data_IF_238000910685
#
_entry.id   IF_238000910685
#
_cell.length_a   1.000
_cell.length_b   1.000
_cell.length_c   1.000
_cell.angle_alpha   90.00
_cell.angle_beta   90.00
_cell.angle_gamma   90.00
#
_symmetry.space_group_name_H-M   'P 1'
#
loop_
_entity.id
_entity.type
_entity.pdbx_description
1 polymer ?
#
# COMPACT_ATOMS: atom_id res chain seq x y z
N UNK A 1 32.76 -25.65 -42.99
CA UNK A 1 32.48 -25.35 -41.58
C UNK A 1 31.19 -24.31 -41.06
N UNK A 2 31.13 -25.35 -40.25
CA UNK A 2 29.85 -24.66 -39.10
C UNK A 2 29.78 -23.69 -38.51
N UNK A 3 29.12 -22.39 -38.90
CA UNK A 3 28.91 -21.25 -38.14
C UNK A 3 28.17 -21.04 -36.70
N UNK A 4 29.12 -21.28 -36.03
CA UNK A 4 27.99 -21.53 -34.52
C UNK A 4 27.66 -19.86 -34.21
N UNK A 5 26.01 -20.36 -34.26
CA UNK A 5 25.17 -19.07 -33.78
C UNK A 5 25.16 -19.16 -32.31
N UNK A 6 26.26 -18.45 -31.47
CA UNK A 6 26.13 -18.58 -30.10
C UNK A 6 25.16 -17.35 -29.76
N UNK A 7 23.74 -17.56 -29.53
CA UNK A 7 23.10 -16.38 -29.10
C UNK A 7 23.27 -15.64 -27.67
N UNK A 8 23.52 -14.78 -28.17
CA UNK A 8 23.94 -13.54 -26.53
C UNK A 8 23.02 -14.27 -25.33
N UNK A 9 23.12 -15.16 -24.38
CA UNK A 9 22.23 -15.09 -23.17
C UNK A 9 21.62 -13.64 -22.95
N UNK A 10 20.49 -13.23 -22.60
CA UNK A 10 19.99 -12.51 -21.97
C UNK A 10 20.29 -12.11 -20.60
N UNK A 11 20.89 -11.18 -20.22
CA UNK A 11 21.53 -10.88 -19.12
C UNK A 11 23.31 -10.78 -19.07
N UNK A 12 24.13 -11.46 -19.68
CA UNK A 12 25.44 -11.75 -19.66
C UNK A 12 26.21 -9.63 -19.06
N UNK A 13 25.74 -8.99 -19.48
CA UNK A 13 25.79 -7.63 -18.89
C UNK A 13 25.39 -6.94 -18.24
N UNK A 14 24.37 -7.72 -17.16
CA UNK A 14 24.11 -6.84 -15.85
C UNK A 14 24.83 -7.13 -14.80
N UNK A 15 25.30 -5.75 -14.46
CA UNK A 15 25.99 -5.42 -13.03
C UNK A 15 25.16 -5.82 -12.06
N UNK A 16 25.43 -6.25 -11.03
CA UNK A 16 25.09 -6.21 -9.80
C UNK A 16 25.15 -4.75 -9.33
N UNK A 17 23.61 -4.30 -8.99
CA UNK A 17 23.85 -3.19 -7.70
C UNK A 17 24.74 -3.31 -6.88
N UNK A 18 25.42 -1.74 -6.73
CA UNK A 18 26.04 -1.91 -5.90
C UNK A 18 25.48 -0.74 -4.57
N UNK A 19 24.85 -1.65 -3.06
CA UNK A 19 24.39 -1.10 -2.43
C UNK A 19 25.09 -0.81 -1.02
N UNK A 20 25.67 0.58 -1.66
CA UNK A 20 26.40 1.41 -0.50
C UNK A 20 25.67 1.55 0.70
N UNK A 21 24.98 1.30 1.57
CA UNK A 21 24.22 2.12 2.53
C UNK A 21 24.60 2.70 3.22
N UNK A 22 25.82 3.40 3.02
CA UNK A 22 26.83 4.57 3.90
C UNK A 22 26.71 5.73 3.14
N UNK A 23 26.60 5.47 1.55
CA UNK A 23 26.35 6.86 0.81
C UNK A 23 24.70 7.32 -0.23
N UNK A 24 23.90 6.55 0.63
CA UNK A 24 22.82 6.58 0.62
C UNK A 24 22.26 7.54 1.91
N UNK A 25 21.26 8.94 0.99
CA UNK A 25 20.76 9.96 1.83
C UNK A 25 19.51 8.86 2.18
N UNK A 26 19.21 9.55 3.72
CA UNK A 26 17.80 8.48 4.36
C UNK A 26 16.74 9.72 3.72
N UNK A 27 15.80 8.83 3.50
CA UNK A 27 14.37 9.49 3.18
C UNK A 27 13.18 9.15 4.19
N UNK A 28 12.42 9.46 5.05
CA UNK A 28 11.23 9.23 5.53
C UNK A 28 10.26 8.38 4.48
N UNK A 29 10.28 7.13 5.15
CA UNK A 29 8.83 6.21 4.64
C UNK A 29 7.32 6.41 5.28
N UNK A 30 7.42 6.42 6.67
CA UNK A 30 6.31 6.58 7.61
C UNK A 30 5.89 7.51 6.81
N UNK A 31 4.71 8.41 7.05
CA UNK A 31 4.05 9.52 6.75
C UNK A 31 2.69 9.65 7.40
N UNK A 32 2.21 8.18 7.46
CA UNK A 32 1.18 7.98 8.20
C UNK A 32 0.91 8.71 10.06
N UNK A 33 -0.37 9.65 9.56
CA UNK A 33 -1.07 10.04 10.81
C UNK A 33 -2.35 9.77 10.76
N UNK A 34 -2.42 8.90 12.24
CA UNK A 34 -4.23 8.27 11.92
C UNK A 34 -5.04 9.33 12.64
N UNK A 35 -6.43 9.46 12.10
CA UNK A 35 -6.91 10.29 12.96
C UNK A 35 -7.46 9.64 14.33
N UNK A 36 -8.10 10.16 15.36
CA UNK A 36 -8.58 9.71 16.27
C UNK A 36 -9.79 8.53 16.59
N UNK A 37 -10.28 8.85 15.19
CA UNK A 37 -11.41 7.69 14.92
C UNK A 37 -11.14 6.85 14.52
N UNK A 38 -9.73 6.42 14.06
CA UNK A 38 -9.44 5.39 13.45
C UNK A 38 -8.08 4.84 14.58
N UNK A 39 -6.96 5.67 15.09
CA UNK A 39 -6.41 5.06 16.33
C UNK A 39 -6.94 4.61 17.71
N UNK A 40 -8.23 5.25 18.05
CA UNK A 40 -8.99 4.40 19.08
C UNK A 40 -10.32 3.74 18.79
N UNK A 41 -10.36 2.91 17.43
CA UNK A 41 -11.50 2.33 16.79
C UNK A 41 -11.12 1.07 17.53
N UNK A 42 -12.39 0.70 18.31
CA UNK A 42 -13.07 -0.45 19.13
C UNK A 42 -12.35 -1.63 18.34
N UNK A 43 -11.52 -2.70 18.70
CA UNK A 43 -11.04 -3.81 18.19
C UNK A 43 -12.28 -4.53 17.52
N UNK A 44 -13.29 -4.81 18.48
CA UNK A 44 -14.20 -5.31 18.14
C UNK A 44 -14.79 -4.83 16.93
N UNK A 45 -15.27 -3.36 16.67
CA UNK A 45 -15.45 -2.77 15.70
C UNK A 45 -14.50 -2.72 14.20
N UNK A 46 -13.00 -2.82 14.73
CA UNK A 46 -11.85 -3.25 13.44
C UNK A 46 -12.48 -4.49 13.39
N UNK A 47 -12.66 -5.18 13.97
CA UNK A 47 -13.15 -6.58 13.55
C UNK A 47 -14.23 -6.74 12.91
N UNK A 48 -15.21 -6.25 12.88
CA UNK A 48 -16.39 -6.03 12.23
C UNK A 48 -16.45 -5.76 11.55
N UNK A 49 -15.57 -4.48 11.16
CA UNK A 49 -15.60 -3.87 9.90
C UNK A 49 -15.07 -4.82 8.78
N UNK A 50 -13.91 -5.32 9.43
CA UNK A 50 -13.06 -6.27 8.25
C UNK A 50 -13.76 -7.58 7.83
N UNK A 51 -14.60 -7.88 8.96
CA UNK A 51 -15.33 -9.12 8.22
C UNK A 51 -16.53 -8.51 7.27
N UNK A 52 -17.14 -7.69 7.91
CA UNK A 52 -18.23 -7.19 6.40
C UNK A 52 -17.69 -6.86 5.25
N UNK A 53 -16.09 -6.42 5.15
CA UNK A 53 -15.74 -6.22 3.60
C UNK A 53 -15.02 -6.97 3.24
N UNK A 54 -15.10 -8.58 3.82
CA UNK A 54 -14.35 -9.11 3.63
C UNK A 54 -12.84 -9.30 3.65
N UNK A 55 -12.05 -8.44 4.44
CA UNK A 55 -10.93 -8.07 4.92
C UNK A 55 -10.28 -9.47 5.58
N UNK A 56 -8.77 -9.75 4.86
CA UNK A 56 -7.98 -10.82 6.01
C UNK A 56 -6.62 -9.87 5.93
N UNK A 57 -5.92 -10.09 6.98
CA UNK A 57 -4.68 -9.68 7.33
C UNK A 57 -3.96 -10.49 8.09
N UNK A 58 -2.72 -10.60 7.93
CA UNK A 58 -1.99 -11.64 8.19
C UNK A 58 -0.07 -10.84 8.53
N UNK A 59 0.54 -10.80 9.65
CA UNK A 59 1.47 -10.07 10.42
C UNK A 59 1.24 -9.22 11.62
N UNK A 60 2.19 -8.26 12.45
CA UNK A 60 1.90 -7.81 13.27
C UNK A 60 1.90 -6.35 12.99
N UNK A 61 1.42 -5.38 14.18
CA UNK A 61 1.19 -4.15 14.39
C UNK A 61 0.45 -3.66 13.28
N UNK A 62 -0.57 -4.25 12.03
CA UNK A 62 -1.16 -3.57 10.88
C UNK A 62 -2.21 -2.74 11.55
N UNK A 63 -2.22 -1.45 11.02
CA UNK A 63 -2.64 -0.53 11.34
C UNK A 63 -4.37 -0.33 10.91
N UNK A 64 -5.35 -0.32 11.62
CA UNK A 64 -6.58 0.01 11.20
C UNK A 64 -7.47 0.39 10.40
N UNK A 65 -8.16 0.02 9.57
CA UNK A 65 -8.67 0.26 8.08
C UNK A 65 -9.22 1.39 8.47
N UNK A 66 -9.30 2.46 7.35
CA UNK A 66 -10.09 3.13 7.21
C UNK A 66 -11.75 2.95 6.69
N UNK A 67 -12.66 3.75 7.41
CA UNK A 67 -14.32 3.45 7.09
C UNK A 67 -14.43 4.78 5.97
N UNK A 68 -13.62 5.81 6.06
CA UNK A 68 -14.28 6.95 4.92
C UNK A 68 -12.81 7.69 4.63
N UNK A 69 -12.96 8.27 3.42
CA UNK A 69 -11.82 8.95 2.53
C UNK A 69 -11.44 10.03 3.39
N UNK A 70 -12.00 10.74 4.96
CA UNK A 70 -11.36 11.97 5.10
C UNK A 70 -10.56 11.06 6.08
N UNK A 71 -10.68 9.83 6.84
CA UNK A 71 -9.64 9.41 7.79
C UNK A 71 -8.58 9.07 7.44
N UNK A 72 -8.12 9.30 5.80
CA UNK A 72 -6.97 9.05 5.43
C UNK A 72 -5.69 10.16 5.66
N UNK A 73 -6.44 11.68 5.94
CA UNK A 73 -5.48 12.82 6.09
C UNK A 73 -4.92 13.18 4.44
N UNK A 74 -5.76 12.70 3.10
CA UNK A 74 -4.75 13.11 2.24
C UNK A 74 -5.11 14.64 2.21
N UNK A 75 -3.84 15.36 1.07
CA UNK A 75 -4.74 16.80 0.59
C UNK A 75 -5.60 17.29 0.47
N UNK A 76 -6.44 17.87 0.48
CA UNK A 76 -7.24 18.62 0.32
C UNK A 76 -7.68 18.54 -1.44
N UNK A 77 -6.61 18.61 -2.53
CA UNK A 77 -6.90 18.93 -3.70
C UNK A 77 -6.77 17.27 -4.24
N UNK A 78 -6.60 16.11 -3.26
CA UNK A 78 -6.91 14.46 -3.64
C UNK A 78 -8.24 14.46 -3.17
N UNK A 79 -8.98 14.83 -2.04
CA UNK A 79 -10.00 14.84 -1.60
C UNK A 79 -11.32 15.44 -2.64
N UNK A 80 -10.85 16.55 -2.97
CA UNK A 80 -11.71 16.70 -4.13
C UNK A 80 -11.84 16.53 -4.92
N UNK A 81 -10.94 15.50 -5.64
CA UNK A 81 -11.10 14.38 -6.77
C UNK A 81 -11.55 13.66 -6.26
N UNK A 82 -11.49 12.41 -5.54
CA UNK A 82 -12.70 11.63 -5.23
C UNK A 82 -13.85 12.19 -4.83
N UNK A 83 -14.17 13.17 -4.31
CA UNK A 83 -15.76 13.55 -4.32
C UNK A 83 -16.01 13.63 -5.88
N UNK A 84 -15.83 14.49 -6.51
CA UNK A 84 -15.53 14.88 -7.76
C UNK A 84 -16.36 13.56 -8.43
N UNK A 85 -15.78 12.29 -8.77
CA UNK A 85 -15.58 10.95 -8.96
C UNK A 85 -16.72 10.28 -8.65
N UNK A 86 -17.72 10.62 -7.82
CA UNK A 86 -18.49 10.14 -6.59
C UNK A 86 -18.53 9.08 -6.01
N UNK A 87 -17.19 8.99 -5.02
CA UNK A 87 -17.13 7.31 -4.38
C UNK A 87 -17.35 8.29 -3.28
N UNK A 88 -18.22 7.51 -2.38
CA UNK A 88 -18.49 7.73 -1.50
C UNK A 88 -17.42 6.81 -0.26
N UNK A 89 -17.20 5.84 -0.25
CA UNK A 89 -16.17 4.88 0.64
C UNK A 89 -15.33 4.19 0.19
N UNK A 90 -13.81 4.27 0.25
CA UNK A 90 -13.19 3.47 -0.06
C UNK A 90 -13.58 2.00 -0.34
N UNK A 91 -12.82 1.43 -1.16
CA UNK A 91 -13.11 0.08 -1.05
C UNK A 91 -11.93 -0.89 -0.68
N UNK A 92 -12.90 -2.22 -0.30
CA UNK A 92 -11.43 -2.87 1.05
C UNK A 92 -10.48 -3.16 0.93
N UNK A 93 -9.44 -2.87 -0.46
CA UNK A 93 -8.38 -2.97 -0.06
C UNK A 93 -7.75 -1.32 -0.09
N UNK A 94 -7.98 -0.52 -0.95
CA UNK A 94 -7.97 0.94 -0.20
C UNK A 94 -8.17 1.30 1.52
N UNK A 95 -9.16 0.66 2.02
CA UNK A 95 -9.66 0.77 3.48
C UNK A 95 -8.57 0.25 4.24
N UNK A 96 -8.24 -0.90 4.02
CA UNK A 96 -6.84 -1.54 4.63
C UNK A 96 -5.15 -1.49 3.92
N UNK A 97 -5.07 -0.83 3.04
CA UNK A 97 -4.16 -0.61 1.98
C UNK A 97 -3.58 0.59 2.52
N UNK A 98 -4.20 1.87 2.21
CA UNK A 98 -3.76 2.73 2.72
C UNK A 98 -2.91 3.29 3.65
N UNK A 99 -3.79 2.85 4.66
CA UNK A 99 -2.45 3.30 6.24
C UNK A 99 -0.92 2.32 6.33
N UNK A 100 -1.88 0.62 5.55
CA UNK A 100 -0.23 0.02 5.42
C UNK A 100 1.22 0.65 4.81
N UNK A 101 0.33 1.16 3.52
CA UNK A 101 1.21 2.09 2.94
C UNK A 101 1.99 3.38 3.29
N UNK A 102 1.20 3.93 3.59
CA UNK A 102 1.30 5.42 4.33
C UNK A 102 2.30 5.19 5.23
N UNK A 103 2.52 3.98 5.90
CA UNK A 103 2.90 3.69 7.39
C UNK A 103 4.42 3.23 7.04
N UNK A 104 4.85 3.08 5.26
CA UNK A 104 5.80 2.98 4.67
C UNK A 104 6.63 1.69 5.02
N UNK A 105 5.65 0.82 5.17
CA UNK A 105 5.87 -0.78 5.10
C UNK A 105 5.77 -1.96 4.08
N UNK A 106 6.61 -2.56 3.97
CA UNK A 106 6.61 -3.56 2.79
C UNK A 106 4.50 -4.22 2.83
N UNK A 107 4.17 -4.94 1.91
CA UNK A 107 3.14 -5.06 1.97
C UNK A 107 3.03 -5.88 0.51
N UNK A 108 2.10 -7.31 0.81
CA UNK A 108 1.02 -8.19 -0.34
C UNK A 108 0.08 -8.04 -0.48
N UNK A 109 -0.47 -6.88 -1.24
CA UNK A 109 -1.88 -7.21 -1.04
C UNK A 109 -2.81 -8.18 -2.27
N UNK A 110 -4.10 -8.50 -1.77
CA UNK A 110 -4.79 -9.17 -2.73
C UNK A 110 -6.00 -9.08 -3.06
N UNK A 111 -6.39 -8.46 -3.95
CA UNK A 111 -7.97 -8.43 -3.94
C UNK A 111 -8.73 -8.58 -5.72
N UNK A 112 -9.89 -8.81 -5.94
CA UNK A 112 -10.53 -9.05 -7.05
C UNK A 112 -10.26 -7.78 -8.44
N UNK A 113 -10.47 -8.09 -9.37
CA UNK A 113 -9.52 -7.15 -10.86
C UNK A 113 -11.16 -6.56 -10.76
N UNK A 114 -10.51 -4.87 -10.74
CA UNK A 114 -11.68 -3.76 -10.66
C UNK A 114 -11.95 -3.55 -8.91
N UNK A 115 -11.18 -3.84 -7.99
CA UNK A 115 -11.61 -3.43 -6.81
C UNK A 115 -10.89 -2.03 -6.13
N UNK A 116 -10.36 -1.86 -6.95
CA UNK A 116 -9.65 -0.91 -6.38
C UNK A 116 -9.55 0.60 -7.16
#
# INVERSE_FOLDING_TARGET
GSRSMKGDMPGQNLRKPRWDMSTLEPFRKDFYVPTPTVADRPPADVSRYRESMEITTHGDGIPNPICHFEEVNFPDYVMKEIGKQGFDQPTAIQSQGWPIALSGRDMVGIAQTGSG
#
